data_IF_764146575183
#
_entry.id   IF_764146575183
#
_cell.length_a   1.000
_cell.length_b   1.000
_cell.length_c   1.000
_cell.angle_alpha   90.00
_cell.angle_beta   90.00
_cell.angle_gamma   90.00
#
_symmetry.space_group_name_H-M   'P 1'
#
loop_
_entity.id
_entity.type
_entity.pdbx_description
1 polymer ?
#
# COMPACT_ATOMS: atom_id res chain seq x y z
N UNK A 1 -19.85 -11.83 7.60
CA UNK A 1 -19.18 -10.85 8.84
C UNK A 1 -17.40 -10.78 8.90
N UNK A 2 -17.34 -9.85 8.69
CA UNK A 2 -16.33 -8.85 8.54
C UNK A 2 -15.71 -9.09 9.84
N UNK A 3 -14.63 -9.98 10.08
CA UNK A 3 -14.14 -10.46 11.49
C UNK A 3 -12.83 -9.29 11.41
N UNK A 4 -13.06 -8.63 12.85
CA UNK A 4 -11.92 -7.42 12.88
C UNK A 4 -10.76 -7.78 12.83
N UNK A 5 -10.11 -7.93 12.32
CA UNK A 5 -8.41 -8.20 12.84
C UNK A 5 -7.63 -6.79 13.22
N UNK A 6 -7.26 -7.26 14.51
CA UNK A 6 -6.25 -5.90 14.52
C UNK A 6 -4.87 -6.88 14.37
N UNK A 7 -3.92 -6.34 13.56
CA UNK A 7 -2.71 -6.30 12.48
C UNK A 7 -1.60 -6.51 13.98
N UNK A 8 -1.46 -8.09 14.01
CA UNK A 8 -0.11 -8.16 15.17
C UNK A 8 0.79 -6.81 14.77
N UNK A 9 1.16 -6.78 15.34
CA UNK A 9 2.76 -5.50 15.51
C UNK A 9 2.01 -3.90 15.30
N UNK A 10 0.83 -3.81 14.56
CA UNK A 10 0.54 -2.63 14.24
C UNK A 10 0.72 -2.78 12.52
N UNK A 11 1.01 -3.88 11.98
CA UNK A 11 1.43 -4.22 10.44
C UNK A 11 0.06 -3.99 9.83
N UNK A 12 -0.99 -3.44 9.41
CA UNK A 12 -1.66 -3.92 8.16
C UNK A 12 -1.91 -4.54 7.38
N UNK A 13 -2.80 -5.68 7.13
CA UNK A 13 -2.75 -6.63 5.79
C UNK A 13 -4.40 -6.59 5.01
N UNK A 14 -3.94 -6.98 3.80
CA UNK A 14 -5.23 -6.95 2.97
C UNK A 14 -5.02 -8.00 1.73
N UNK A 15 -6.23 -8.82 1.21
CA UNK A 15 -5.86 -9.99 -0.01
C UNK A 15 -5.60 -8.70 -0.80
N UNK A 16 -5.83 -8.80 -2.54
CA UNK A 16 -6.25 -8.27 -3.67
C UNK A 16 -6.03 -9.02 -4.62
N UNK A 17 -6.67 -9.04 -5.99
CA UNK A 17 -6.56 -9.97 -6.83
C UNK A 17 -5.51 -9.08 -8.02
N UNK A 18 -5.01 -9.68 -8.34
CA UNK A 18 -3.64 -8.75 -9.23
C UNK A 18 -3.65 -9.94 -11.00
N UNK A 19 -4.03 -9.18 -11.87
CA UNK A 19 -4.28 -9.88 -13.33
C UNK A 19 -2.82 -9.94 -14.14
N UNK A 20 -1.90 -10.78 -14.23
CA UNK A 20 -1.10 -10.80 -14.96
C UNK A 20 -0.58 -11.09 -16.21
N UNK A 21 -0.36 -11.19 -17.12
CA UNK A 21 0.06 -11.11 -18.56
C UNK A 21 1.02 -12.36 -18.89
N UNK A 22 1.38 -13.61 -18.78
CA UNK A 22 2.10 -14.30 -19.29
C UNK A 22 2.59 -13.80 -20.60
N UNK A 23 4.65 -13.64 -21.24
CA UNK A 23 4.72 -13.35 -21.94
C UNK A 23 4.13 -14.62 -23.27
N UNK A 24 3.71 -13.99 -24.57
CA UNK A 24 3.41 -15.58 -24.99
C UNK A 24 1.79 -15.55 -24.91
N UNK A 25 1.29 -14.89 -24.21
CA UNK A 25 -0.25 -15.27 -24.20
C UNK A 25 -0.84 -13.77 -23.82
N UNK A 26 -2.20 -13.54 -24.54
CA UNK A 26 -3.32 -12.66 -24.40
C UNK A 26 -4.56 -12.94 -23.24
N UNK A 27 -4.43 -13.78 -22.61
CA UNK A 27 -5.12 -14.12 -21.55
C UNK A 27 -4.58 -13.38 -20.07
N UNK A 28 -5.56 -12.96 -19.94
CA UNK A 28 -4.75 -12.26 -18.44
C UNK A 28 -5.08 -13.01 -17.37
N UNK A 29 -3.95 -13.81 -16.38
CA UNK A 29 -3.86 -14.79 -15.10
C UNK A 29 -4.45 -14.10 -13.80
N UNK A 30 -5.21 -14.53 -13.20
CA UNK A 30 -5.15 -13.81 -11.73
C UNK A 30 -4.86 -14.16 -10.92
N UNK A 31 -3.78 -13.41 -9.86
CA UNK A 31 -2.87 -14.10 -8.67
C UNK A 31 -3.28 -12.85 -7.53
N UNK A 32 -3.53 -13.97 -6.53
CA UNK A 32 -4.24 -13.12 -5.03
C UNK A 32 -2.58 -12.94 -4.82
N UNK A 33 -2.68 -11.73 -4.07
CA UNK A 33 -1.62 -11.47 -3.14
C UNK A 33 -2.26 -11.16 -1.73
N UNK A 34 -2.10 -11.45 -0.36
CA UNK A 34 -2.03 -10.20 0.35
C UNK A 34 -0.73 -9.06 0.52
N UNK A 35 -0.90 -8.42 1.00
CA UNK A 35 -0.89 -7.21 1.09
C UNK A 35 -0.48 -6.65 2.51
N UNK A 36 0.87 -6.33 2.73
CA UNK A 36 0.73 -4.96 4.21
C UNK A 36 1.14 -3.97 3.99
N UNK A 37 1.01 -2.92 4.86
CA UNK A 37 1.31 -1.48 4.95
C UNK A 37 2.70 -1.29 5.02
N UNK A 38 3.25 -0.35 3.81
CA UNK A 38 4.52 0.42 4.05
C UNK A 38 4.63 1.37 4.34
N UNK A 39 5.36 1.66 5.54
CA UNK A 39 5.39 3.28 5.81
C UNK A 39 6.29 3.89 4.92
N UNK A 40 7.86 3.70 4.28
CA UNK A 40 8.93 4.46 3.86
C UNK A 40 8.39 3.74 2.09
N UNK A 41 7.31 3.77 1.66
CA UNK A 41 7.03 3.37 0.47
C UNK A 41 7.62 4.35 -0.52
N UNK A 42 7.84 5.80 -0.61
CA UNK A 42 8.35 6.57 -1.31
C UNK A 42 10.21 6.18 -1.53
N UNK A 43 10.76 5.56 -0.53
CA UNK A 43 12.18 4.98 -0.63
C UNK A 43 12.75 3.65 -0.97
N UNK A 44 11.33 2.91 -0.65
CA UNK A 44 11.32 1.79 -1.29
C UNK A 44 11.58 1.81 -2.36
N UNK A 45 10.89 2.67 -3.51
CA UNK A 45 10.31 2.93 -4.75
C UNK A 45 11.55 3.79 -5.43
N UNK A 46 12.39 4.34 -4.63
CA UNK A 46 13.54 5.24 -4.83
C UNK A 46 14.45 4.37 -4.83
N UNK A 47 15.03 3.42 -4.28
CA UNK A 47 16.10 2.57 -4.35
C UNK A 47 15.57 1.27 -5.29
N UNK A 48 14.68 0.93 -6.01
CA UNK A 48 14.35 -0.10 -6.53
C UNK A 48 15.13 0.70 -7.94
N UNK A 49 14.48 1.97 -8.33
CA UNK A 49 14.62 2.73 -9.34
C UNK A 49 16.21 3.07 -9.48
N UNK A 50 16.95 3.10 -8.30
CA UNK A 50 18.31 3.46 -8.44
C UNK A 50 19.03 2.11 -8.72
N UNK A 51 17.95 1.08 -8.86
CA UNK A 51 18.90 -0.42 -8.85
C UNK A 51 19.52 -1.03 -7.43
N UNK A 52 19.22 -0.32 -6.66
CA UNK A 52 19.71 -0.63 -5.19
C UNK A 52 18.98 -1.96 -4.13
N UNK A 53 17.49 -1.75 -4.88
CA UNK A 53 16.61 -2.95 -5.03
C UNK A 53 16.04 -3.66 -6.09
N UNK A 54 15.91 -4.92 -5.98
CA UNK A 54 15.72 -5.46 -7.30
C UNK A 54 13.88 -5.60 -7.24
N UNK A 55 13.15 -5.87 -7.99
CA UNK A 55 11.92 -6.15 -7.96
C UNK A 55 11.25 -6.83 -7.24
N UNK A 56 12.00 -8.46 -7.06
CA UNK A 56 11.67 -9.46 -6.00
C UNK A 56 11.68 -8.69 -4.55
N UNK A 57 12.72 -8.08 -4.30
CA UNK A 57 13.12 -7.20 -3.00
C UNK A 57 11.80 -6.08 -2.29
N UNK A 58 11.25 -5.37 -3.83
CA UNK A 58 10.06 -4.70 -3.32
C UNK A 58 8.80 -5.26 -3.27
N UNK A 59 8.79 -6.54 -3.97
CA UNK A 59 7.43 -7.51 -4.05
C UNK A 59 7.30 -7.98 -2.61
N UNK A 60 8.64 -8.27 -2.39
CA UNK A 60 8.59 -8.90 -0.66
C UNK A 60 8.19 -8.23 0.40
N UNK A 61 9.12 -6.51 0.08
CA UNK A 61 8.50 -5.89 1.02
C UNK A 61 7.04 -5.43 1.08
N UNK A 62 6.59 -5.45 -0.30
CA UNK A 62 5.10 -5.23 0.11
C UNK A 62 3.46 -5.97 0.33
N UNK A 63 4.40 -7.44 -0.09
CA UNK A 63 3.20 -8.74 0.23
C UNK A 63 3.78 -9.62 1.22
N UNK A 64 2.83 -10.48 1.57
CA UNK A 64 3.40 -11.25 3.04
C UNK A 64 2.87 -13.12 2.34
N UNK A 65 2.09 -12.74 1.18
CA UNK A 65 1.67 -14.11 0.52
C UNK A 65 0.95 -14.31 -0.94
N UNK A 66 1.06 -14.98 -1.32
CA UNK A 66 0.49 -15.30 -2.89
C UNK A 66 -0.47 -16.45 -3.11
N UNK A 67 -0.76 -16.93 -3.95
CA UNK A 67 -1.40 -17.82 -4.45
C UNK A 67 -1.25 -18.73 -5.86
N UNK A 68 0.49 -18.52 -5.79
CA UNK A 68 1.06 -18.70 -6.82
C UNK A 68 1.37 -20.70 -6.27
N UNK A 69 0.84 -21.52 -7.31
CA UNK A 69 1.63 -23.09 -7.16
C UNK A 69 2.46 -23.76 -7.97
N UNK A 70 3.01 -24.37 -8.09
CA UNK A 70 3.35 -25.55 -8.76
C UNK A 70 2.11 -26.25 -9.51
N UNK A 71 2.48 -27.13 -10.77
CA UNK A 71 1.65 -28.00 -11.38
C UNK A 71 0.57 -29.19 -10.65
N UNK A 72 1.68 -30.07 -9.59
CA UNK A 72 1.31 -30.43 -8.71
C UNK A 72 0.72 -29.74 -7.50
N UNK A 73 0.00 -28.37 -7.50
CA UNK A 73 -0.20 -27.57 -6.48
C UNK A 73 -0.17 -27.22 -5.16
N UNK A 74 1.43 -27.54 -5.29
CA UNK A 74 2.56 -27.36 -4.08
C UNK A 74 2.20 -25.74 -3.63
N UNK A 75 2.08 -24.99 -2.77
CA UNK A 75 2.11 -24.09 -2.92
C UNK A 75 3.56 -23.48 -2.74
N UNK A 76 4.09 -22.10 -3.79
CA UNK A 76 5.39 -21.95 -4.09
C UNK A 76 5.72 -20.33 -3.03
N UNK A 77 6.30 -20.58 -1.95
CA UNK A 77 6.75 -19.47 -0.81
C UNK A 77 7.51 -18.07 -2.02
N UNK A 78 6.70 -17.09 -1.08
CA UNK A 78 7.33 -16.10 -1.94
C UNK A 78 8.46 -15.48 -1.92
N UNK A 79 9.59 -16.33 -0.66
CA UNK A 79 10.65 -15.86 -0.46
C UNK A 79 11.69 -17.21 -1.01
N UNK A 80 10.79 -18.15 -1.53
CA UNK A 80 11.75 -19.29 -2.40
C UNK A 80 12.42 -18.93 -3.77
N UNK A 81 13.62 -19.46 -3.80
CA UNK A 81 14.74 -20.00 -4.96
C UNK A 81 13.60 -19.34 -6.15
N UNK A 82 12.59 -20.14 -6.59
CA UNK A 82 11.64 -20.29 -7.57
C UNK A 82 10.70 -18.48 -7.77
N UNK A 83 10.29 -18.26 -6.70
CA UNK A 83 9.67 -16.87 -6.65
C UNK A 83 10.54 -15.56 -7.30
N UNK A 84 11.49 -15.20 -6.32
CA UNK A 84 12.58 -14.85 -6.72
C UNK A 84 12.96 -14.55 -8.47
N UNK A 85 12.47 -15.38 -9.37
CA UNK A 85 12.81 -14.96 -10.78
C UNK A 85 11.76 -14.72 -11.63
N UNK A 86 10.58 -15.17 -11.25
CA UNK A 86 9.25 -14.64 -11.06
C UNK A 86 9.02 -13.31 -11.09
N UNK A 87 9.07 -12.81 -9.62
CA UNK A 87 9.12 -11.82 -9.28
C UNK A 87 10.14 -10.79 -9.71
N UNK A 88 11.39 -10.82 -10.49
CA UNK A 88 12.01 -9.89 -11.06
C UNK A 88 11.54 -9.58 -12.45
N UNK A 89 10.61 -10.70 -13.00
CA UNK A 89 9.78 -10.20 -14.26
C UNK A 89 9.31 -8.91 -14.26
N UNK A 90 9.18 -8.37 -14.71
CA UNK A 90 8.23 -7.05 -15.04
C UNK A 90 6.84 -7.25 -15.43
N UNK A 91 6.55 -8.23 -16.10
CA UNK A 91 4.85 -8.61 -16.04
C UNK A 91 4.44 -8.85 -14.91
N UNK A 92 5.24 -9.40 -14.25
CA UNK A 92 4.60 -9.51 -12.69
C UNK A 92 4.86 -8.51 -12.10
N UNK A 93 5.77 -7.94 -11.79
CA UNK A 93 6.04 -7.41 -10.64
C UNK A 93 5.74 -5.72 -10.64
N UNK A 94 5.36 -5.42 -11.92
CA UNK A 94 4.71 -4.10 -12.18
C UNK A 94 2.65 -4.17 -12.28
N UNK A 95 2.51 -5.50 -12.31
CA UNK A 95 0.78 -5.30 -12.12
C UNK A 95 1.10 -5.39 -10.19
N UNK A 96 1.59 -6.10 -10.13
CA UNK A 96 1.51 -6.10 -8.53
C UNK A 96 1.94 -4.95 -7.29
N UNK A 97 3.02 -4.17 -7.78
CA UNK A 97 3.02 -2.61 -7.56
C UNK A 97 1.95 -2.04 -7.86
N UNK A 98 1.31 -1.75 -9.12
CA UNK A 98 0.23 -0.67 -9.42
C UNK A 98 -0.88 -1.68 -8.94
N UNK A 99 -1.16 -2.81 -8.21
CA UNK A 99 -2.29 -3.33 -7.52
C UNK A 99 -2.61 -2.64 -6.36
N UNK A 100 -1.31 -2.45 -5.70
CA UNK A 100 -0.93 -2.02 -3.96
C UNK A 100 -1.04 -0.59 -4.23
N UNK A 101 -0.48 0.18 -5.08
CA UNK A 101 -0.89 1.90 -5.38
C UNK A 101 -1.92 1.89 -5.12
N UNK A 102 -2.96 1.22 -5.97
CA UNK A 102 -4.17 1.95 -6.48
C UNK A 102 -5.04 0.94 -4.77
N UNK A 103 -4.48 -0.10 -4.32
CA UNK A 103 -5.77 -0.44 -2.92
C UNK A 103 -5.40 0.29 -1.43
N UNK A 104 -4.09 0.23 -1.49
CA UNK A 104 -3.40 1.03 -0.36
C UNK A 104 -4.10 2.40 0.03
N UNK A 105 -4.40 3.41 -0.99
CA UNK A 105 -5.16 4.68 -0.18
C UNK A 105 -6.17 4.13 0.22
N UNK A 106 -6.96 3.41 -0.73
CA UNK A 106 -8.28 3.35 -0.26
C UNK A 106 -8.83 1.79 1.29
N UNK A 107 -7.17 1.44 1.67
CA UNK A 107 -7.26 0.70 2.57
C UNK A 107 -7.00 1.06 3.83
N UNK A 108 -5.60 2.23 3.76
CA UNK A 108 -5.72 3.19 4.48
C UNK A 108 -6.94 4.24 5.61
N UNK A 109 -7.93 4.69 4.42
CA UNK A 109 -8.99 5.46 4.46
C UNK A 109 -9.89 4.07 5.15
N UNK A 110 -9.81 3.13 5.12
CA UNK A 110 -10.98 1.94 5.74
C UNK A 110 -10.24 1.63 7.20
N UNK A 111 -9.42 1.97 7.09
CA UNK A 111 -8.61 1.34 8.56
C UNK A 111 -8.72 2.62 9.04
N UNK A 112 -8.25 3.96 9.09
CA UNK A 112 -8.42 5.07 9.84
C UNK A 112 -10.18 5.01 10.40
N UNK A 113 -10.97 4.96 9.86
CA UNK A 113 -12.29 4.62 10.17
C UNK A 113 -12.69 3.36 10.68
N UNK A 114 -11.82 2.29 11.05
CA UNK A 114 -11.96 1.55 11.66
C UNK A 114 -11.54 1.64 13.15
N UNK A 115 -10.11 1.88 13.34
CA UNK A 115 -9.13 1.94 14.22
C UNK A 115 -9.54 3.04 15.33
N UNK A 116 -10.95 3.42 15.42
CA UNK A 116 -11.49 4.16 16.80
C UNK A 116 -10.73 5.13 17.77
N UNK A 117 -9.44 5.42 17.01
CA UNK A 117 -8.67 6.54 17.49
C UNK A 117 -9.81 8.28 16.68
N UNK A 118 -10.09 8.77 17.69
CA UNK A 118 -11.28 10.24 17.81
C UNK A 118 -9.75 11.23 16.73
N UNK A 119 -9.66 11.31 15.55
CA UNK A 119 -9.23 12.22 14.84
C UNK A 119 -8.64 13.65 15.93
N UNK A 120 -7.89 13.63 16.10
CA UNK A 120 -7.68 14.97 16.99
C UNK A 120 -8.65 16.25 16.10
N UNK A 121 -9.75 16.87 17.17
CA UNK A 121 -10.46 17.63 16.09
C UNK A 121 -10.06 18.75 15.60
N UNK A 122 -10.52 19.29 14.70
CA UNK A 122 -9.72 20.16 13.82
C UNK A 122 -9.82 21.25 14.95
N UNK A 123 -8.51 21.38 15.05
CA UNK A 123 -7.92 22.84 16.11
C UNK A 123 -8.49 23.64 15.46
N UNK A 124 -9.84 24.73 15.16
CA UNK A 124 -10.40 25.81 15.02
C UNK A 124 -9.92 26.65 16.17
N UNK A 125 -8.52 26.85 15.59
CA UNK A 125 -8.15 28.35 15.70
C UNK A 125 -9.54 29.37 16.02
N UNK A 126 -9.35 29.79 17.57
CA UNK A 126 -10.70 31.22 17.75
C UNK A 126 -10.48 31.85 16.50
N UNK A 127 -11.38 31.96 16.02
CA UNK A 127 -11.71 32.61 14.98
C UNK A 127 -11.68 34.42 15.81
N UNK A 128 -10.21 35.30 15.42
CA UNK A 128 -10.18 36.74 15.91
C UNK A 128 -11.42 37.18 16.03
N UNK A 129 -11.86 37.26 17.06
CA UNK A 129 -13.07 37.97 17.77
C UNK A 129 -13.14 39.54 16.86
N UNK A 130 -14.49 39.55 16.36
CA UNK A 130 -15.12 40.71 15.20
C UNK A 130 -14.70 42.30 16.23
N UNK A 131 -14.42 41.57 17.30
CA UNK A 131 -14.03 42.92 18.26
C UNK A 131 -12.54 43.45 17.74
N UNK A 132 -11.22 42.75 17.33
CA UNK A 132 -9.91 43.15 17.37
C UNK A 132 -9.65 44.16 15.67
N UNK A 133 -10.66 43.73 14.64
CA UNK A 133 -10.81 44.14 13.62
C UNK A 133 -11.09 45.37 13.32
N UNK A 134 -11.62 46.21 14.67
CA UNK A 134 -11.65 47.60 14.32
C UNK A 134 -10.72 48.77 15.02
N UNK A 135 -10.18 47.91 15.59
CA UNK A 135 -9.22 48.76 16.51
C UNK A 135 -7.86 48.86 15.80
N UNK A 136 -7.08 48.64 14.19
CA UNK A 136 -6.76 48.66 13.89
C UNK A 136 -6.42 49.68 12.58
N UNK A 137 -7.91 49.90 12.27
CA UNK A 137 -8.43 50.55 10.64
C UNK A 137 -8.14 52.21 11.16
N UNK A 138 -8.05 52.97 12.39
CA UNK A 138 -8.30 53.86 13.08
C UNK A 138 -6.89 54.68 12.93
N UNK A 139 -5.70 54.34 12.15
CA UNK A 139 -4.23 55.11 12.74
C UNK A 139 -3.54 54.82 11.51
N UNK A 140 -3.82 55.58 10.44
CA UNK A 140 -2.81 56.09 9.30
C UNK A 140 -2.76 57.40 9.31
N UNK A 141 -2.07 58.09 9.78
CA UNK A 141 -1.95 59.47 10.08
C UNK A 141 -1.48 59.95 8.24
#
# INVERSE_FOLDING_TARGET
MSQFKVPANGVWTWSESVDVIPPGTSEPQSLTLTFRTVEDLPDLLNRNVSGALSNAEVVRALATDWDAAYEDGAPIPLDSDEAVPLLQQPWIAQPILKAYMASAGGQAAKNALTSGVPSPAPTTVPAPNRAERRAKASKKT
#
